data_IF_844028109835
#
_entry.id   IF_844028109835
#
_cell.length_a   1.000
_cell.length_b   1.000
_cell.length_c   1.000
_cell.angle_alpha   90.00
_cell.angle_beta   90.00
_cell.angle_gamma   90.00
#
_symmetry.space_group_name_H-M   'P 1'
#
loop_
_entity.id
_entity.type
_entity.pdbx_description
1 polymer ?
#
# COMPACT_ATOMS: atom_id res chain seq x y z
N UNK A 1 28.20 0.17 -47.61
CA UNK A 1 26.19 0.34 -48.07
C UNK A 1 25.41 -0.51 -47.45
N UNK A 2 24.54 -0.20 -47.07
CA UNK A 2 23.08 -0.72 -47.46
C UNK A 2 22.40 -1.17 -45.56
N UNK A 3 21.15 -1.30 -44.95
CA UNK A 3 21.21 -0.96 -44.11
C UNK A 3 20.51 -2.42 -43.28
N UNK A 4 20.62 -2.69 -41.68
CA UNK A 4 19.44 -3.34 -40.97
C UNK A 4 18.62 -2.59 -40.53
N UNK A 5 17.29 -2.39 -40.73
CA UNK A 5 16.35 -1.84 -40.15
C UNK A 5 15.24 -3.05 -39.81
N UNK A 6 14.35 -1.99 -38.37
CA UNK A 6 13.26 -3.09 -37.88
C UNK A 6 13.12 -3.74 -37.18
N UNK A 7 13.10 -4.32 -36.03
CA UNK A 7 11.30 -4.06 -35.18
C UNK A 7 12.41 -3.83 -33.91
N UNK A 8 12.18 -2.76 -33.25
CA UNK A 8 10.50 -2.48 -32.26
C UNK A 8 10.40 -3.51 -31.29
N UNK A 9 10.37 -3.52 -29.65
CA UNK A 9 9.86 -2.78 -29.16
C UNK A 9 10.24 -2.67 -27.41
N UNK A 10 10.71 -2.03 -26.64
CA UNK A 10 10.56 -2.48 -25.00
C UNK A 10 9.59 -2.31 -24.78
N UNK A 11 8.83 -3.90 -24.49
CA UNK A 11 7.10 -3.50 -23.52
C UNK A 11 8.14 -4.11 -21.74
N UNK A 12 7.81 -3.30 -21.36
CA UNK A 12 7.96 -3.66 -19.67
C UNK A 12 6.44 -4.28 -19.23
N UNK A 13 6.98 -5.50 -19.57
CA UNK A 13 5.87 -6.73 -19.05
C UNK A 13 6.24 -6.96 -17.84
N UNK A 14 5.62 -5.73 -16.62
CA UNK A 14 5.48 -6.30 -14.92
C UNK A 14 6.22 -7.69 -14.36
N UNK A 15 7.75 -6.55 -14.13
CA UNK A 15 8.09 -7.22 -12.58
C UNK A 15 7.53 -6.43 -11.64
N UNK A 16 6.45 -7.07 -11.47
CA UNK A 16 6.16 -6.50 -10.33
C UNK A 16 5.37 -7.64 -9.64
N UNK A 17 6.40 -8.60 -8.82
CA UNK A 17 6.20 -9.20 -7.76
C UNK A 17 6.42 -7.97 -6.85
N UNK A 18 5.99 -7.36 -6.58
CA UNK A 18 6.24 -6.26 -5.44
C UNK A 18 5.62 -7.12 -4.17
N UNK A 19 7.29 -7.34 -3.25
CA UNK A 19 6.68 -6.77 -1.84
C UNK A 19 5.98 -8.27 -0.65
N UNK A 20 6.35 -9.23 -0.82
CA UNK A 20 6.17 -10.01 0.49
C UNK A 20 5.45 -8.73 1.39
N UNK A 21 4.38 -8.83 1.84
CA UNK A 21 3.88 -8.20 2.81
C UNK A 21 4.66 -8.52 4.06
N UNK A 22 6.03 -8.23 4.79
CA UNK A 22 6.77 -8.33 5.88
C UNK A 22 5.88 -8.52 7.01
N UNK A 23 5.50 -9.60 7.25
CA UNK A 23 5.17 -9.61 8.98
C UNK A 23 5.97 -9.09 9.33
N UNK A 24 5.12 -8.03 9.86
CA UNK A 24 5.25 -6.97 11.37
C UNK A 24 4.98 -7.57 12.22
N UNK A 25 5.78 -8.27 12.84
CA UNK A 25 5.49 -8.89 14.63
C UNK A 25 4.91 -7.79 15.22
N UNK A 26 3.94 -7.58 16.09
CA UNK A 26 3.04 -6.75 16.91
C UNK A 26 4.20 -7.18 17.66
N UNK A 27 5.14 -5.85 18.13
CA UNK A 27 5.92 -5.17 19.18
C UNK A 27 4.93 -3.88 19.47
N UNK A 28 4.47 -4.13 20.97
CA UNK A 28 3.96 -3.68 22.04
C UNK A 28 2.83 -2.67 21.79
N UNK A 29 1.55 -3.37 22.36
CA UNK A 29 0.59 -2.89 22.79
C UNK A 29 0.72 -1.41 23.81
N UNK A 30 1.01 -0.58 23.28
CA UNK A 30 0.50 0.56 23.53
C UNK A 30 -0.66 1.02 23.25
N UNK A 31 -2.14 1.25 23.95
CA UNK A 31 -3.22 1.56 23.49
C UNK A 31 -3.59 3.06 23.14
N UNK A 32 -2.18 3.81 23.17
CA UNK A 32 -2.22 5.24 23.05
C UNK A 32 -1.67 5.66 21.91
N UNK A 33 -1.02 4.49 21.54
CA UNK A 33 -0.13 4.91 20.24
C UNK A 33 -0.23 3.52 19.07
N UNK A 34 -0.67 4.00 17.71
CA UNK A 34 -0.85 2.94 16.65
C UNK A 34 0.52 2.34 16.41
N UNK A 35 0.39 0.79 16.05
CA UNK A 35 1.33 0.41 16.28
C UNK A 35 2.20 0.74 14.48
N UNK A 36 3.21 0.49 14.30
CA UNK A 36 4.19 0.60 13.48
C UNK A 36 3.29 0.98 11.79
N UNK A 37 2.50 -0.63 11.96
CA UNK A 37 1.35 -1.40 11.21
C UNK A 37 0.74 -0.20 10.56
N UNK A 38 -0.51 0.10 11.88
CA UNK A 38 -1.65 0.41 11.76
C UNK A 38 -1.36 2.22 10.99
N UNK A 39 0.03 2.42 11.50
CA UNK A 39 0.20 3.89 11.28
C UNK A 39 0.70 4.09 9.68
N UNK A 40 1.50 2.80 9.10
CA UNK A 40 1.67 2.96 7.80
C UNK A 40 0.26 2.76 6.96
N UNK A 41 -0.79 1.93 7.27
CA UNK A 41 -2.08 1.79 7.41
C UNK A 41 -2.68 2.36 6.76
N UNK A 42 -2.67 3.56 7.90
CA UNK A 42 -3.52 4.89 7.76
C UNK A 42 -2.83 6.03 6.91
N UNK A 43 -1.59 5.78 6.87
CA UNK A 43 -0.73 6.87 6.07
C UNK A 43 -1.53 6.56 4.44
N UNK A 44 -1.01 5.13 4.28
CA UNK A 44 -1.33 4.75 2.52
C UNK A 44 -3.47 5.06 2.47
N UNK A 45 -4.11 4.80 3.22
CA UNK A 45 -5.55 5.01 3.40
C UNK A 45 -5.95 6.13 3.33
N UNK A 46 -4.67 7.32 3.68
CA UNK A 46 -5.40 8.96 3.80
C UNK A 46 -5.11 9.13 2.43
N UNK A 47 -3.86 8.55 1.70
CA UNK A 47 -3.22 9.01 0.24
C UNK A 47 -4.63 8.72 -0.81
N UNK A 48 -4.99 7.69 -0.64
CA UNK A 48 -6.04 7.26 -1.47
C UNK A 48 -7.82 8.15 -1.41
N UNK A 49 -7.66 7.87 -0.37
CA UNK A 49 -9.12 8.95 0.16
C UNK A 49 -8.88 9.91 0.39
N UNK A 50 -8.26 10.79 0.68
CA UNK A 50 -7.47 12.14 1.14
C UNK A 50 -8.47 12.59 2.37
N UNK A 51 -8.97 11.66 3.52
CA UNK A 51 -9.62 11.52 4.92
C UNK A 51 -8.78 12.05 5.49
N UNK A 52 -8.93 12.57 6.98
CA UNK A 52 -8.59 13.19 7.84
C UNK A 52 -7.51 11.58 8.08
N UNK A 53 -6.57 11.79 9.03
CA UNK A 53 -5.81 11.06 9.96
C UNK A 53 -6.97 10.00 10.69
N UNK A 54 -7.45 10.44 11.54
CA UNK A 54 -8.82 9.94 12.57
C UNK A 54 -9.70 9.37 12.79
N UNK A 55 -10.15 10.03 10.71
CA UNK A 55 -11.58 9.57 10.17
C UNK A 55 -10.85 8.22 9.67
N UNK A 56 -9.68 8.13 9.23
CA UNK A 56 -8.80 7.05 8.10
C UNK A 56 -9.05 5.80 9.09
N UNK A 57 -8.32 6.39 10.60
CA UNK A 57 -8.25 5.73 11.77
C UNK A 57 -9.16 4.63 12.18
N UNK A 58 -10.48 5.54 12.18
CA UNK A 58 -11.83 4.48 12.24
C UNK A 58 -12.23 3.86 11.55
N UNK A 59 -12.54 4.35 10.17
CA UNK A 59 -12.79 3.36 8.78
C UNK A 59 -11.37 2.28 9.43
N UNK A 60 -10.36 2.38 9.19
CA UNK A 60 -9.09 1.46 9.59
C UNK A 60 -9.57 0.40 10.62
N UNK A 61 -9.78 0.56 11.41
CA UNK A 61 -10.48 -0.27 12.55
C UNK A 61 -11.48 -1.20 12.67
N UNK A 62 -12.89 -0.71 11.56
CA UNK A 62 -13.60 -1.65 11.08
C UNK A 62 -13.33 -2.96 10.14
N UNK A 63 -12.25 -2.37 9.16
CA UNK A 63 -11.69 -2.85 8.30
C UNK A 63 -10.42 -3.63 8.34
N UNK A 64 -10.16 -4.18 9.69
CA UNK A 64 -8.73 -5.15 10.42
C UNK A 64 -7.64 -4.12 10.23
N UNK A 65 -7.58 -2.84 9.80
CA UNK A 65 -6.47 -2.31 9.78
C UNK A 65 -5.73 -2.61 8.32
N UNK A 66 -6.56 -3.20 7.22
CA UNK A 66 -6.17 -3.01 5.86
C UNK A 66 -6.91 -1.76 4.83
N UNK A 67 -5.93 -1.12 4.46
CA UNK A 67 -6.18 -0.38 3.55
C UNK A 67 -6.84 -0.05 2.31
N UNK A 68 -6.61 -1.51 1.62
CA UNK A 68 -7.06 -2.29 0.11
C UNK A 68 -8.82 -2.48 0.55
N UNK A 69 -8.94 -2.86 1.53
CA UNK A 69 -9.86 -3.67 1.66
C UNK A 69 -11.08 -2.22 2.53
N UNK A 70 -10.54 -1.61 3.09
CA UNK A 70 -10.93 -0.10 3.47
C UNK A 70 -10.82 0.90 2.52
N UNK A 71 -10.48 0.94 1.40
CA UNK A 71 -10.73 1.82 -0.30
C UNK A 71 -11.92 1.51 -0.91
N UNK A 72 -11.86 -0.03 -0.80
CA UNK A 72 -12.74 -0.90 -1.57
C UNK A 72 -14.46 -0.79 -1.29
N UNK A 73 -14.41 -0.44 0.24
CA UNK A 73 -15.68 -0.75 1.34
C UNK A 73 -16.28 0.70 0.60
#
# INVERSE_FOLDING_TARGET
MGPKRKKQAPGPSTSRKGKKAKKAEAEEDDPTLYTSAQKAAITQFVNFTQLDRNTAARVLKNHAWDPQIAVNA
#
